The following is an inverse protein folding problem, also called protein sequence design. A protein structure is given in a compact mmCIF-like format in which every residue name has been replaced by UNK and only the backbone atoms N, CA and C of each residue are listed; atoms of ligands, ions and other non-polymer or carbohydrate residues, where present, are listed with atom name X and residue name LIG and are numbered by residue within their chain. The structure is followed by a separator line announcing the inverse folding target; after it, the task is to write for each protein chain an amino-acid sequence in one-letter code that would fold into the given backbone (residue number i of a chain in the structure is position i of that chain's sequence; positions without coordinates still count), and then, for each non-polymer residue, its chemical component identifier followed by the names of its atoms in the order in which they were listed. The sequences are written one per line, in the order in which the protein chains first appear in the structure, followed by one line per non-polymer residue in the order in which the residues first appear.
data_IF_595485832465
#
_entry.id   IF_595485832465
#
_cell.length_a   1.000
_cell.length_b   1.000
_cell.length_c   1.000
_cell.angle_alpha   90.00
_cell.angle_beta   90.00
_cell.angle_gamma   90.00
#
_symmetry.space_group_name_H-M   'P 1'
#
loop_
_entity.id
_entity.type
_entity.pdbx_description
1 polymer ?
#
# COMPACT_ATOMS: atom_id res chain seq x y z
N UNK A 1 -4.76 5.93 12.94
CA UNK A 1 -4.03 6.34 11.80
C UNK A 1 -4.37 6.89 10.75
N UNK A 2 -3.82 8.06 10.26
CA UNK A 2 -4.06 8.23 9.07
C UNK A 2 -2.62 8.13 7.72
N UNK A 3 -3.63 8.29 6.70
CA UNK A 3 -2.34 8.15 5.64
C UNK A 3 -1.23 8.85 5.26
N UNK A 4 -1.01 10.02 6.38
CA UNK A 4 0.24 10.48 6.05
C UNK A 4 0.99 9.43 6.95
N UNK A 5 0.94 9.16 8.31
CA UNK A 5 1.51 7.86 8.89
C UNK A 5 1.64 6.49 8.26
N UNK A 6 0.77 6.16 7.64
CA UNK A 6 1.21 5.09 6.69
C UNK A 6 1.67 5.37 5.80
N UNK A 7 1.78 6.91 4.83
CA UNK A 7 3.17 6.63 4.08
C UNK A 7 4.27 6.97 4.96
N UNK A 8 4.55 7.22 5.57
CA UNK A 8 5.60 7.23 7.00
C UNK A 8 6.64 5.62 6.83
N UNK A 9 5.01 4.84 6.99
CA UNK A 9 5.71 3.79 7.57
C UNK A 9 5.93 2.98 6.74
N UNK A 10 5.64 3.45 4.98
CA UNK A 10 5.32 2.52 4.47
C UNK A 10 7.26 3.20 3.78
N UNK A 11 7.76 3.86 3.59
CA UNK A 11 8.88 4.79 3.73
C UNK A 11 9.89 4.45 4.16
N UNK A 12 9.55 3.59 5.34
CA UNK A 12 10.23 2.75 5.71
C UNK A 12 11.43 1.37 5.12
N UNK A 13 10.27 1.09 4.10
CA UNK A 13 10.75 -0.45 3.58
C UNK A 13 12.15 0.11 2.82
N UNK A 14 12.13 1.54 2.37
CA UNK A 14 13.72 2.03 1.31
C UNK A 14 13.13 2.10 -0.30
N UNK A 15 11.90 1.43 -0.33
CA UNK A 15 11.40 1.33 -1.53
C UNK A 15 10.63 2.56 -2.01
N UNK A 16 10.18 3.17 -3.43
CA UNK A 16 10.17 4.07 -3.95
C UNK A 16 8.04 4.14 -3.64
N UNK A 17 7.64 4.76 -2.98
CA UNK A 17 6.16 4.63 -2.43
C UNK A 17 5.42 5.88 -3.48
N UNK A 18 4.59 5.63 -3.91
CA UNK A 18 3.45 6.42 -4.06
C UNK A 18 1.83 6.52 -4.16
N UNK A 19 1.01 7.75 -3.71
CA UNK A 19 -0.52 7.54 -3.99
C UNK A 19 -1.06 7.35 -5.17
N UNK A 20 -1.88 5.53 -5.32
CA UNK A 20 -2.69 5.15 -5.86
C UNK A 20 -1.54 4.96 -7.12
N UNK A 21 -0.90 5.93 -8.09
CA UNK A 21 0.05 5.41 -8.77
C UNK A 21 1.08 6.15 -9.39
N UNK A 22 2.06 5.91 -10.23
CA UNK A 22 2.65 6.98 -10.69
C UNK A 22 2.32 7.31 -12.34
N UNK A 23 3.12 8.65 -12.00
CA UNK A 23 2.58 9.70 -13.03
C UNK A 23 3.50 9.83 -13.85
N UNK A 24 4.75 8.99 -14.65
CA UNK A 24 5.83 9.34 -15.42
C UNK A 24 6.12 10.50 -15.85
N UNK A 25 6.99 11.29 -15.65
CA UNK A 25 7.21 12.47 -16.79
C UNK A 25 8.75 12.78 -16.86
N UNK A 26 8.55 13.29 -18.05
CA UNK A 26 10.45 13.49 -18.80
C UNK A 26 11.59 13.58 -17.28
N UNK A 27 11.55 14.17 -16.63
CA UNK A 27 12.46 14.70 -15.17
C UNK A 27 12.59 13.23 -13.82
N UNK A 28 10.88 12.52 -14.16
CA UNK A 28 10.88 11.82 -13.13
C UNK A 28 10.16 10.85 -13.68
N UNK A 29 11.28 9.40 -14.30
CA UNK A 29 10.60 8.89 -14.96
C UNK A 29 9.47 7.36 -14.06
N UNK A 30 8.99 6.67 -14.69
CA UNK A 30 8.21 5.87 -13.66
C UNK A 30 9.58 4.68 -12.98
N UNK A 31 9.69 4.45 -11.46
CA UNK A 31 10.89 3.77 -10.91
C UNK A 31 10.54 2.25 -11.59
N UNK A 32 12.04 1.56 -11.22
CA UNK A 32 12.17 0.65 -11.51
C UNK A 32 11.56 -0.53 -10.29
N UNK A 33 11.03 -1.36 -10.03
CA UNK A 33 10.40 -2.38 -9.38
C UNK A 33 11.73 -2.68 -8.41
N UNK A 34 11.39 -2.88 -7.52
CA UNK A 34 10.21 -3.03 -6.54
C UNK A 34 9.91 -1.71 -6.11
N UNK A 35 8.21 -1.56 -6.40
CA UNK A 35 7.72 0.16 -5.85
C UNK A 35 6.72 -0.44 -5.38
N UNK A 36 6.13 0.34 -4.40
CA UNK A 36 4.93 0.62 -3.41
C UNK A 36 3.89 1.68 -4.26
N UNK A 37 2.49 1.08 -4.32
CA UNK A 37 1.43 2.24 -4.71
C UNK A 37 0.51 2.11 -3.24
N UNK A 38 -0.29 2.99 -2.91
CA UNK A 38 -1.20 2.64 -1.89
C UNK A 38 -2.62 3.43 -2.02
N UNK A 39 -3.80 3.12 -1.77
CA UNK A 39 -4.63 3.92 -2.11
C UNK A 39 -5.69 3.40 -1.26
N UNK A 40 -6.95 4.75 -0.66
CA UNK A 40 -8.15 4.24 0.05
C UNK A 40 -9.21 3.57 -1.24
N UNK A 41 -9.66 2.52 -0.75
CA UNK A 41 -10.17 1.49 -1.77
C UNK A 41 -11.82 1.94 -1.53
N UNK A 42 -11.95 2.07 0.03
CA UNK A 42 -13.16 2.50 0.83
C UNK A 42 -13.62 3.20 1.86
N UNK A 43 -14.50 3.91 2.11
CA UNK A 43 -13.74 4.53 4.08
C UNK A 43 -15.40 3.83 4.41
N UNK A 44 -15.16 3.97 5.83
CA UNK A 44 -16.23 3.65 6.53
C UNK A 44 -16.49 4.71 7.66
N UNK A 45 -17.81 4.79 8.62
CA UNK A 45 -17.30 5.43 9.16
C UNK A 45 -18.57 5.26 10.41
N UNK A 46 -17.84 5.43 11.64
CA UNK A 46 -18.53 4.75 13.06
C UNK A 46 -19.34 5.79 13.38
N UNK A 47 -20.50 5.82 13.25
CA UNK A 47 -21.33 6.58 13.40
C UNK A 47 -22.04 6.40 15.40
N UNK A 48 -22.18 7.68 15.79
CA UNK A 48 -22.92 8.01 17.34
C UNK A 48 -23.96 8.81 17.30
N UNK A 49 -25.08 9.11 17.38
CA UNK A 49 -25.72 10.26 17.44
C UNK A 49 -26.51 10.87 16.27
N UNK A 50 -26.12 10.06 15.12
CA UNK A 50 -26.36 10.34 13.81
C UNK A 50 -24.69 11.65 13.33
N UNK A 51 -23.73 11.45 14.37
CA UNK A 51 -22.59 12.57 14.20
C UNK A 51 -21.50 11.20 13.68
N UNK A 52 -20.37 11.43 12.97
CA UNK A 52 -19.10 10.39 12.49
C UNK A 52 -18.65 10.96 13.71
N UNK A 53 -18.09 9.69 14.68
CA UNK A 53 -17.45 9.53 15.86
C UNK A 53 -16.07 9.32 15.64
N UNK A 54 -15.76 8.07 14.81
CA UNK A 54 -14.96 7.47 13.98
C UNK A 54 -14.33 7.07 12.76
N UNK A 55 -13.59 7.35 12.09
CA UNK A 55 -13.58 7.30 10.20
C UNK A 55 -12.69 5.99 10.31
N UNK A 56 -12.94 4.97 9.28
CA UNK A 56 -12.27 3.98 8.71
C UNK A 56 -11.89 4.04 7.75
N UNK A 57 -10.79 3.99 7.45
CA UNK A 57 -10.12 3.70 5.78
C UNK A 57 -9.85 1.95 5.86
N UNK A 58 -10.46 1.55 4.54
CA UNK A 58 -9.75 0.25 4.29
C UNK A 58 -8.79 0.82 2.83
N UNK A 59 -7.43 0.65 2.98
CA UNK A 59 -6.48 1.06 1.88
C UNK A 59 -6.06 -0.52 1.61
N UNK A 60 -5.76 -0.34 0.44
CA UNK A 60 -4.93 -1.48 -0.65
C UNK A 60 -3.51 -1.04 -0.61
N UNK A 61 -2.57 -1.60 -0.28
CA UNK A 61 -1.29 -1.22 -0.27
C UNK A 61 -0.77 -2.29 -1.83
N UNK A 62 0.20 -2.38 -2.83
CA UNK A 62 0.46 -2.59 -3.93
C UNK A 62 1.93 -2.54 -4.11
N UNK A 63 2.36 -3.92 -3.70
CA UNK A 63 4.14 -3.84 -4.04
C UNK A 63 3.81 -4.82 -5.81
N UNK A 64 4.55 -3.95 -6.26
CA UNK A 64 4.40 -4.15 -7.64
C UNK A 64 6.40 -5.25 -7.82
N UNK A 65 6.58 -5.78 -7.94
CA UNK A 65 7.98 -6.61 -8.31
C UNK A 65 7.98 -7.24 -10.10
N UNK A 66 9.04 -7.25 -10.29
CA UNK A 66 9.12 -8.26 -12.25
C UNK A 66 8.96 -9.52 -11.71
N UNK A 67 9.34 -9.94 -10.80
CA UNK A 67 9.21 -11.71 -10.01
C UNK A 67 8.97 -11.63 -8.60
N UNK A 68 8.65 -12.74 -8.71
CA UNK A 68 8.29 -13.63 -7.30
C UNK A 68 9.55 -13.12 -6.70
N UNK A 69 9.30 -12.03 -5.28
CA UNK A 69 10.27 -11.33 -4.66
C UNK A 69 10.12 -11.25 -2.94
N UNK A 70 10.53 -12.68 -2.47
CA UNK A 70 10.17 -12.82 -0.91
C UNK A 70 10.94 -11.98 -0.51
N UNK A 71 12.07 -11.24 -0.70
CA UNK A 71 12.85 -10.02 0.22
C UNK A 71 11.93 -8.71 0.23
N UNK A 72 11.58 -8.27 -0.83
CA UNK A 72 10.68 -6.99 -1.05
C UNK A 72 9.45 -6.96 -0.05
N UNK A 73 8.77 -8.70 -0.12
CA UNK A 73 7.36 -8.80 0.42
C UNK A 73 8.03 -9.10 2.24
N UNK A 74 8.81 -9.62 2.39
CA UNK A 74 9.68 -9.59 3.95
C UNK A 74 9.65 -8.11 4.17
N UNK A 75 10.18 -7.17 3.47
CA UNK A 75 10.35 -6.06 4.10
C UNK A 75 9.39 -4.72 4.45
N UNK A 76 8.07 -5.29 3.52
CA UNK A 76 6.92 -4.44 3.46
C UNK A 76 6.05 -4.93 4.56
N UNK A 77 6.00 -6.33 5.07
CA UNK A 77 5.23 -7.02 6.18
C UNK A 77 6.00 -6.74 7.30
N UNK A 78 7.41 -6.60 7.08
CA UNK A 78 8.10 -5.84 8.76
C UNK A 78 7.54 -5.14 9.39
N UNK A 79 7.66 -3.83 7.93
CA UNK A 79 7.00 -2.45 9.00
C UNK A 79 5.55 -2.03 8.79
N UNK A 80 5.05 -3.21 8.43
CA UNK A 80 4.00 -3.41 8.99
C UNK A 80 3.34 -4.09 10.60
N UNK A 81 4.16 -5.27 10.45
CA UNK A 81 4.26 -5.79 11.40
C UNK A 81 4.64 -5.36 13.16
N UNK A 82 5.42 -4.39 12.16
CA UNK A 82 6.34 -3.92 13.52
C UNK A 82 5.36 -2.97 13.82
N UNK A 83 4.50 -2.26 13.28
CA UNK A 83 3.35 -0.95 13.61
C UNK A 83 2.26 -1.89 14.05
N UNK A 84 1.65 -3.20 14.48
CA UNK A 84 0.98 -3.79 14.43
C UNK A 84 -0.55 -3.51 13.53
N UNK A 85 0.10 -3.48 12.19
CA UNK A 85 -1.01 -3.02 11.32
C UNK A 85 -1.64 -4.36 10.52
N UNK A 86 -2.51 -5.25 10.95
CA UNK A 86 -2.77 -6.57 10.19
C UNK A 86 -3.55 -6.03 9.10
N UNK A 87 -3.07 -7.26 8.18
CA UNK A 87 -3.00 -6.85 6.66
C UNK A 87 -4.31 -8.29 5.67
N UNK A 88 -4.77 -8.58 5.13
CA UNK A 88 -5.21 -9.95 4.21
C UNK A 88 -4.21 -9.68 2.76
N UNK A 89 -3.86 -10.76 2.72
CA UNK A 89 -2.74 -10.61 1.15
C UNK A 89 -3.43 -11.41 0.27
N UNK A 90 -3.30 -10.79 -1.18
CA UNK A 90 -3.39 -11.80 -2.26
C UNK A 90 -2.01 -11.43 -3.34
N UNK A 91 -2.29 -11.89 -4.40
CA UNK A 91 -1.17 -11.63 -5.53
C UNK A 91 -2.09 -11.79 -6.56
N UNK A 92 -1.49 -11.47 -8.01
CA UNK A 92 -1.48 -11.84 -9.13
C UNK A 92 -0.19 -11.07 -10.18
N UNK A 93 -0.51 -11.51 -11.50
CA UNK A 93 0.86 -11.26 -12.58
C UNK A 93 -0.63 -10.44 -13.44
N UNK A 94 0.41 -9.02 -14.03
CA UNK A 94 -0.16 -8.45 -14.49
C UNK A 94 0.50 -7.93 -15.95
N UNK A 95 -0.10 -9.54 -16.97
CA UNK A 95 0.36 -10.12 -18.44
C UNK A 95 1.01 -8.71 -19.01
N UNK A 96 0.26 -7.68 -19.34
CA UNK A 96 0.02 -6.65 -19.97
C UNK A 96 1.20 -5.81 -20.01
N UNK A 97 1.65 -5.92 -18.29
CA UNK A 97 2.96 -5.03 -17.91
C UNK A 97 3.92 -5.94 -17.47
N UNK A 98 3.73 -7.14 -17.48
CA UNK A 98 5.11 -8.27 -17.21
C UNK A 98 5.48 -8.11 -15.53
N UNK A 99 4.64 -7.53 -14.87
CA UNK A 99 4.53 -7.38 -13.38
C UNK A 99 3.75 -8.38 -12.25
N UNK A 100 4.02 -8.74 -11.12
CA UNK A 100 4.10 -9.49 -10.38
C UNK A 100 3.29 -8.09 -9.15
N UNK A 101 2.07 -8.41 -9.21
CA UNK A 101 1.60 -7.75 -7.88
C UNK A 101 0.92 -8.42 -6.93
N UNK A 102 1.19 -7.85 -5.28
CA UNK A 102 0.93 -8.25 -4.24
C UNK A 102 0.32 -7.29 -3.57
N UNK A 103 -0.88 -7.61 -3.08
CA UNK A 103 -2.03 -6.50 -2.22
C UNK A 103 -1.76 -6.71 -0.93
N UNK A 104 -1.66 -5.75 -0.43
CA UNK A 104 -2.02 -6.09 1.47
C UNK A 104 -3.43 -5.37 1.71
N UNK A 105 -4.25 -5.51 1.99
CA UNK A 105 -5.53 -5.22 2.36
C UNK A 105 -5.99 -4.69 4.20
N UNK A 106 -5.34 -3.29 4.44
CA UNK A 106 -5.30 -3.16 5.56
C UNK A 106 -6.40 -1.86 6.08
N UNK A 107 -7.08 -1.45 7.52
CA UNK A 107 -7.91 -1.20 7.74
C UNK A 107 -7.19 -0.13 8.73
N UNK A 108 -7.44 1.13 8.75
CA UNK A 108 -6.84 2.10 9.34
C UNK A 108 -7.61 2.91 10.46
N UNK A 109 -7.69 2.41 11.56
CA UNK A 109 -8.59 3.28 12.03
C UNK A 109 -8.34 4.67 12.83
#
# INVERSE_FOLDING_TARGET
MTLIELRQILDLTGMPVAYSHWTPTKNNPLPAPPYICYLVERSENMMADNIAFQKINDVNIELYTIKKDLTAEAALEKVLDDHKIPYKSSETFIDSEKLFQKFYEVRLI
#
